data_IF_450965426472
#
_entry.id   IF_450965426472
#
_cell.length_a   1.000
_cell.length_b   1.000
_cell.length_c   1.000
_cell.angle_alpha   90.00
_cell.angle_beta   90.00
_cell.angle_gamma   90.00
#
_symmetry.space_group_name_H-M   'P 1'
#
loop_
_entity.id
_entity.type
_entity.pdbx_description
1 polymer ?
#
# COMPACT_ATOMS: atom_id res chain seq x y z
N UNK A 1 -9.36 4.15 10.47
CA UNK A 1 -9.67 4.63 11.78
C UNK A 1 -8.06 5.08 12.32
N UNK A 2 -7.46 5.49 11.91
CA UNK A 2 -6.14 6.50 11.87
C UNK A 2 -5.18 6.40 13.20
N UNK A 3 -5.45 4.98 13.83
CA UNK A 3 -4.59 4.22 15.11
C UNK A 3 -3.19 4.88 14.72
N UNK A 4 -2.63 4.27 13.82
CA UNK A 4 -1.37 4.40 13.73
C UNK A 4 -0.72 5.77 13.51
N UNK A 5 -1.21 6.37 12.82
CA UNK A 5 -1.09 8.05 13.18
C UNK A 5 -1.32 9.05 14.39
N UNK A 6 -2.07 7.88 15.04
CA UNK A 6 -1.82 8.88 16.59
C UNK A 6 -0.84 8.57 17.37
N UNK A 7 -0.60 7.25 16.87
CA UNK A 7 0.63 6.59 17.82
C UNK A 7 2.75 7.17 17.42
N UNK A 8 2.00 7.90 15.73
CA UNK A 8 3.41 9.13 15.28
C UNK A 8 3.29 10.25 15.87
N UNK A 9 1.75 10.46 15.84
CA UNK A 9 1.64 12.22 16.74
C UNK A 9 2.17 11.98 18.72
N UNK A 10 1.62 10.36 19.15
CA UNK A 10 2.22 10.76 20.79
C UNK A 10 4.14 10.51 20.70
N UNK A 11 4.47 9.43 19.50
CA UNK A 11 6.43 9.63 19.06
C UNK A 11 6.73 10.86 18.73
N UNK A 12 6.01 11.99 17.71
CA UNK A 12 6.65 13.13 17.52
C UNK A 12 6.86 14.00 18.79
N UNK A 13 5.60 14.16 19.82
CA UNK A 13 5.42 14.80 20.76
C UNK A 13 6.03 14.98 22.10
N UNK A 14 5.67 13.64 22.16
CA UNK A 14 6.04 12.68 23.81
C UNK A 14 8.06 12.87 23.85
N UNK A 15 8.90 13.82 23.35
CA UNK A 15 10.13 13.85 23.73
C UNK A 15 10.85 14.39 24.65
N UNK A 16 10.20 15.06 25.75
CA UNK A 16 10.45 15.30 26.68
C UNK A 16 11.23 16.96 26.85
N UNK A 17 12.14 17.25 27.09
CA UNK A 17 12.64 18.30 26.98
C UNK A 17 12.78 19.20 25.40
N UNK A 18 12.92 17.86 24.73
CA UNK A 18 13.31 18.47 23.35
C UNK A 18 11.59 18.50 22.68
N UNK A 19 10.40 18.49 22.95
CA UNK A 19 9.50 18.67 22.54
C UNK A 19 9.35 19.83 22.12
N UNK A 20 8.42 20.14 20.94
CA UNK A 20 7.93 21.61 20.70
C UNK A 20 7.33 22.42 21.67
N UNK A 21 5.86 21.43 21.99
CA UNK A 21 5.23 22.23 22.82
C UNK A 21 5.66 22.47 24.69
N UNK A 22 5.21 23.51 24.83
CA UNK A 22 5.59 24.00 26.56
C UNK A 22 5.00 22.48 27.32
N UNK A 23 3.94 22.30 26.91
CA UNK A 23 3.05 21.32 28.15
C UNK A 23 3.90 19.73 28.11
N UNK A 24 3.72 19.32 26.79
CA UNK A 24 4.90 18.02 26.50
C UNK A 24 5.91 18.01 27.13
N UNK A 25 7.16 19.26 27.08
CA UNK A 25 8.40 19.30 27.77
C UNK A 25 8.15 19.00 29.17
N UNK A 26 6.90 19.38 29.87
CA UNK A 26 6.86 18.93 31.38
C UNK A 26 6.64 17.20 31.93
N UNK A 27 6.07 16.33 30.38
CA UNK A 27 6.04 15.19 30.57
C UNK A 27 7.63 14.22 29.99
N UNK A 28 7.85 13.18 30.54
CA UNK A 28 8.49 12.09 30.33
C UNK A 28 8.85 12.01 28.89
N UNK A 29 10.08 11.63 28.13
CA UNK A 29 10.06 11.07 27.16
C UNK A 29 9.92 9.58 27.00
N UNK A 30 8.95 9.35 25.90
CA UNK A 30 8.62 7.93 25.59
C UNK A 30 9.22 7.56 24.45
N UNK A 31 10.20 6.33 24.54
CA UNK A 31 11.00 5.67 23.61
C UNK A 31 10.11 4.32 23.13
N UNK A 32 9.07 4.42 21.97
CA UNK A 32 8.64 3.65 21.09
C UNK A 32 9.48 2.53 20.60
N UNK A 33 9.23 0.92 20.95
CA UNK A 33 9.76 -0.12 20.51
C UNK A 33 9.26 -0.53 19.32
N UNK A 34 9.25 -0.12 18.00
CA UNK A 34 7.95 -1.21 17.39
C UNK A 34 8.23 -2.42 17.24
N UNK A 35 7.69 -3.72 17.18
CA UNK A 35 7.27 -4.82 16.36
C UNK A 35 6.01 -5.24 16.12
N UNK A 36 6.46 -5.62 15.11
CA UNK A 36 5.49 -5.93 13.83
C UNK A 36 5.38 -7.25 14.00
N UNK A 37 4.35 -8.14 13.93
CA UNK A 37 3.63 -8.89 14.13
C UNK A 37 2.94 -9.52 13.38
N UNK A 38 3.35 -10.65 12.73
CA UNK A 38 3.49 -11.83 11.48
C UNK A 38 3.06 -13.36 11.87
N UNK A 39 2.42 -13.79 10.94
CA UNK A 39 2.34 -15.16 10.57
C UNK A 39 3.79 -16.24 11.33
N UNK A 40 5.24 -15.46 10.76
CA UNK A 40 6.38 -15.97 11.81
C UNK A 40 6.96 -15.63 12.81
N UNK A 41 6.10 -15.06 13.39
CA UNK A 41 6.70 -14.55 14.89
C UNK A 41 6.32 -15.55 15.92
N UNK A 42 7.79 -15.44 16.77
CA UNK A 42 7.65 -16.63 18.07
C UNK A 42 7.76 -15.26 18.88
N UNK A 43 7.52 -16.07 20.33
CA UNK A 43 7.07 -15.69 21.58
C UNK A 43 8.41 -15.71 21.77
N UNK A 44 9.98 -15.75 21.91
CA UNK A 44 11.21 -15.37 22.00
C UNK A 44 11.50 -13.91 21.16
N UNK A 45 10.58 -13.90 20.18
CA UNK A 45 11.10 -13.05 19.42
C UNK A 45 9.99 -11.38 20.37
N UNK A 46 8.97 -11.66 20.69
CA UNK A 46 8.38 -10.98 21.51
C UNK A 46 9.14 -10.63 23.03
N UNK A 47 9.53 -11.67 23.74
CA UNK A 47 10.83 -11.13 24.58
C UNK A 47 11.61 -10.74 24.41
N UNK A 48 12.75 -10.78 23.28
CA UNK A 48 13.55 -10.20 22.87
C UNK A 48 13.38 -8.41 23.45
N UNK A 49 11.96 -8.61 22.61
CA UNK A 49 11.89 -6.98 22.16
C UNK A 49 11.37 -6.17 23.39
N UNK A 50 10.59 -7.04 24.28
CA UNK A 50 10.41 -6.60 25.98
C UNK A 50 11.98 -6.86 27.10
N UNK A 51 12.71 -7.63 26.64
CA UNK A 51 13.83 -7.65 27.41
C UNK A 51 14.67 -6.13 26.71
N UNK A 52 15.16 -5.67 25.48
CA UNK A 52 15.29 -4.76 25.12
C UNK A 52 14.93 -3.28 25.42
N UNK A 53 13.64 -3.33 25.55
CA UNK A 53 12.71 -1.87 26.38
C UNK A 53 13.02 -2.21 27.62
N UNK A 54 13.22 -2.70 28.56
CA UNK A 54 13.68 -2.98 30.19
C UNK A 54 14.89 -2.69 30.12
N UNK A 55 15.75 -2.97 29.37
CA UNK A 55 17.38 -2.79 29.33
C UNK A 55 17.65 -1.16 29.11
N UNK A 56 17.09 -0.90 28.09
CA UNK A 56 17.06 0.99 27.68
C UNK A 56 16.62 2.07 28.59
N UNK A 57 15.25 0.77 29.24
CA UNK A 57 14.71 1.78 30.65
C UNK A 57 15.36 2.01 32.24
N UNK A 58 16.10 1.16 32.41
CA UNK A 58 17.50 1.06 33.13
C UNK A 58 18.84 1.77 32.80
N UNK A 59 18.82 1.30 31.35
CA UNK A 59 20.55 2.28 31.31
C UNK A 59 20.29 3.61 31.36
N UNK A 60 18.70 4.76 31.43
CA UNK A 60 18.79 6.14 31.51
C UNK A 60 19.41 6.50 32.73
N UNK A 61 19.22 8.05 32.32
CA UNK A 61 20.19 9.00 33.61
C UNK A 61 18.63 9.27 34.31
N UNK A 62 18.56 9.19 35.50
CA UNK A 62 17.76 9.64 36.73
C UNK A 62 17.26 10.91 36.42
N UNK A 63 18.25 11.74 35.78
CA UNK A 63 17.46 13.48 35.00
C UNK A 63 16.97 13.38 34.38
N UNK A 64 16.62 12.69 33.50
CA UNK A 64 15.95 12.77 32.29
C UNK A 64 15.41 11.17 32.01
N UNK A 65 14.18 11.04 32.85
CA UNK A 65 13.94 9.61 32.70
C UNK A 65 12.75 9.41 31.12
N UNK A 66 13.46 7.82 30.66
CA UNK A 66 12.83 7.65 29.56
C UNK A 66 11.79 6.60 29.49
N UNK A 67 10.78 6.74 28.89
CA UNK A 67 9.56 5.50 29.45
C UNK A 67 9.74 4.52 28.23
N UNK A 68 10.13 3.28 28.20
CA UNK A 68 9.84 2.97 27.07
C UNK A 68 8.93 2.14 26.66
N UNK A 69 8.19 2.12 25.78
CA UNK A 69 7.24 1.39 25.17
C UNK A 69 6.99 -0.10 24.12
N UNK A 70 6.63 -0.74 24.37
CA UNK A 70 6.75 -1.99 23.58
C UNK A 70 5.35 -1.50 22.49
N UNK A 71 5.50 -1.54 21.09
CA UNK A 71 4.40 -1.36 20.31
C UNK A 71 4.57 -2.64 18.94
N UNK A 72 3.36 -3.19 19.98
CA UNK A 72 3.07 -4.61 19.00
C UNK A 72 2.38 -4.09 17.81
N UNK A 73 2.31 -4.05 16.39
CA UNK A 73 1.38 -4.15 15.34
C UNK A 73 0.92 -5.47 14.84
N UNK A 74 -0.34 -5.24 14.08
CA UNK A 74 -0.92 -6.07 13.58
C UNK A 74 -1.02 -7.21 15.06
N UNK A 75 -1.50 -7.27 15.84
CA UNK A 75 -1.61 -8.52 16.72
C UNK A 75 -2.28 -9.60 16.73
N UNK A 76 -3.44 -9.30 15.92
CA UNK A 76 -4.68 -10.22 14.97
C UNK A 76 -3.98 -11.40 14.38
N UNK A 77 -2.48 -10.67 13.51
CA UNK A 77 -1.65 -11.88 12.81
C UNK A 77 -1.25 -12.37 13.72
N UNK A 78 -1.29 -12.90 14.99
CA UNK A 78 -0.88 -13.76 16.24
C UNK A 78 -1.78 -14.70 16.81
N UNK A 79 -2.89 -14.13 15.89
CA UNK A 79 -4.24 -15.44 16.65
C UNK A 79 -4.16 -16.80 15.57
N UNK A 80 -4.37 -16.37 14.47
CA UNK A 80 -3.77 -17.34 13.11
C UNK A 80 -2.47 -18.07 13.74
N UNK A 81 -1.81 -17.78 14.29
CA UNK A 81 -0.60 -18.44 14.43
C UNK A 81 -0.29 -19.91 15.20
N UNK A 82 -0.28 -20.47 14.69
CA UNK A 82 0.26 -22.06 15.19
C UNK A 82 1.19 -22.07 16.58
N UNK A 83 2.14 -21.05 16.72
CA UNK A 83 3.18 -21.24 17.73
C UNK A 83 2.88 -19.83 18.89
N UNK A 84 1.42 -19.32 18.30
CA UNK A 84 0.44 -18.21 19.30
C UNK A 84 1.57 -17.44 20.28
N UNK A 85 2.53 -16.51 19.34
CA UNK A 85 3.66 -15.85 20.17
C UNK A 85 3.02 -15.09 21.55
N UNK A 86 1.73 -14.62 21.47
CA UNK A 86 1.17 -13.65 22.28
C UNK A 86 0.68 -14.54 23.83
N UNK A 87 1.10 -15.63 23.91
CA UNK A 87 1.05 -16.60 25.30
C UNK A 87 2.17 -16.31 26.33
N UNK A 88 2.71 -15.22 26.02
CA UNK A 88 4.07 -14.61 27.16
C UNK A 88 3.71 -13.62 27.43
N UNK A 89 2.39 -12.50 27.10
CA UNK A 89 2.18 -11.17 27.19
C UNK A 89 1.59 -10.99 28.39
N UNK A 90 0.75 -12.17 29.00
CA UNK A 90 0.42 -12.06 30.15
C UNK A 90 1.62 -12.28 31.67
N UNK A 91 2.21 -12.88 31.11
CA UNK A 91 3.77 -13.00 32.25
C UNK A 91 4.31 -11.77 32.05
N UNK A 92 4.73 -11.26 31.01
CA UNK A 92 5.47 -9.69 31.14
C UNK A 92 4.40 -8.35 31.42
N UNK A 93 3.07 -8.51 31.54
CA UNK A 93 2.27 -7.78 31.94
C UNK A 93 1.91 -7.66 33.69
N UNK A 94 2.25 -8.69 34.10
CA UNK A 94 2.06 -9.33 35.69
C UNK A 94 3.69 -8.38 36.35
N UNK A 95 2.87 -7.84 37.34
CA UNK A 95 4.45 -7.35 38.17
C UNK A 95 4.95 -8.71 38.89
N UNK A 96 5.82 -8.44 38.93
CA UNK A 96 6.79 -9.62 40.10
C UNK A 96 7.10 -8.41 41.25
N UNK A 97 6.45 -9.72 42.49
CA UNK A 97 6.55 -8.52 43.45
C UNK A 97 8.57 -8.19 43.85
N UNK A 98 8.52 -7.02 44.37
CA UNK A 98 7.63 -6.04 45.00
C UNK A 98 7.41 -5.41 44.49
N UNK A 99 7.44 -5.01 43.02
CA UNK A 99 7.01 -3.98 42.08
C UNK A 99 5.26 -3.93 41.98
N UNK A 100 5.42 -2.49 41.86
CA UNK A 100 3.68 -2.60 41.37
C UNK A 100 3.21 -2.24 40.37
N UNK A 101 3.97 -2.28 39.47
CA UNK A 101 3.35 -2.08 37.96
C UNK A 101 4.68 -2.84 37.12
N UNK A 102 3.98 -3.15 35.72
CA UNK A 102 5.18 -4.28 34.61
C UNK A 102 6.34 -3.07 34.34
N UNK A 103 7.44 -3.67 33.86
CA UNK A 103 8.63 -3.41 33.64
C UNK A 103 8.79 -2.23 32.64
N UNK A 104 7.90 -2.89 31.92
CA UNK A 104 8.04 -2.04 30.37
C UNK A 104 6.53 -1.64 30.38
N UNK A 105 6.06 -0.77 29.25
CA UNK A 105 4.54 -0.02 29.25
C UNK A 105 4.40 -1.12 27.80
N UNK A 106 3.24 -1.71 27.22
CA UNK A 106 2.83 -2.35 25.67
C UNK A 106 2.20 -1.27 25.11
N UNK A 107 1.34 -1.08 24.43
CA UNK A 107 0.64 -0.37 23.60
C UNK A 107 0.55 -1.76 21.70
N UNK A 108 -0.66 -2.10 21.92
CA UNK A 108 -0.93 -2.90 20.55
C UNK A 108 -1.84 -2.00 19.84
N UNK A 109 -1.52 -2.00 19.01
CA UNK A 109 -2.91 -1.93 17.43
C UNK A 109 -3.05 -3.77 16.79
N UNK A 110 -4.25 -3.49 16.55
CA UNK A 110 -5.16 -4.57 15.85
C UNK A 110 -6.47 -4.23 15.22
N UNK A 111 -6.36 -4.54 14.11
CA UNK A 111 -7.55 -4.01 13.37
C UNK A 111 -9.03 -4.99 13.41
N UNK A 112 -8.16 -6.48 14.04
CA UNK A 112 -9.61 -7.08 14.32
C UNK A 112 -9.70 -6.95 15.99
N UNK A 113 -11.11 -7.75 16.26
CA UNK A 113 -11.12 -8.07 18.06
C UNK A 113 -10.14 -9.06 18.28
N UNK A 114 -9.41 -8.76 19.66
CA UNK A 114 -8.71 -9.64 20.46
C UNK A 114 -9.09 -10.32 20.84
N UNK A 115 -9.22 -11.69 20.92
CA UNK A 115 -9.79 -12.36 22.02
C UNK A 115 -9.32 -11.96 23.40
N UNK A 116 -10.42 -12.05 24.55
CA UNK A 116 -10.78 -11.53 25.93
C UNK A 116 -9.30 -11.99 27.02
N UNK A 117 -9.14 -13.00 26.88
CA UNK A 117 -8.26 -13.68 27.71
C UNK A 117 -6.83 -12.49 27.63
N UNK A 118 -6.53 -12.03 26.27
CA UNK A 118 -5.14 -11.84 26.24
C UNK A 118 -5.53 -9.97 26.18
N UNK A 119 -6.47 -9.37 26.02
CA UNK A 119 -6.49 -8.41 26.66
C UNK A 119 -7.36 -7.59 27.82
N UNK A 120 -7.46 -8.53 28.64
CA UNK A 120 -8.01 -8.66 29.77
C UNK A 120 -7.23 -7.61 31.01
N UNK A 121 -6.07 -7.79 30.92
CA UNK A 121 -4.80 -7.07 31.49
C UNK A 121 -4.14 -5.65 30.83
N UNK A 122 -5.05 -5.07 29.70
CA UNK A 122 -5.21 -3.91 29.43
C UNK A 122 -5.99 -2.97 28.57
N UNK A 123 -5.65 -1.59 28.92
CA UNK A 123 -7.20 -0.69 28.68
C UNK A 123 -7.08 -1.16 26.90
N UNK A 124 -8.52 -1.75 26.57
CA UNK A 124 -9.07 -1.52 25.20
C UNK A 124 -9.55 -0.26 24.89
N UNK A 125 -9.27 -0.27 23.78
CA UNK A 125 -10.04 1.24 23.27
C UNK A 125 -10.41 0.67 21.49
N UNK A 126 -11.81 1.13 21.78
CA UNK A 126 -12.51 0.83 20.67
C UNK A 126 -12.96 1.55 19.48
N UNK A 127 -12.74 1.81 18.06
CA UNK A 127 -13.82 2.91 17.53
C UNK A 127 -14.84 1.82 16.85
N UNK A 128 -15.87 2.19 17.24
CA UNK A 128 -17.10 1.74 16.30
C UNK A 128 -16.91 2.57 14.63
N UNK A 129 -17.61 1.50 13.78
CA UNK A 129 -17.73 2.30 12.33
C UNK A 129 -18.00 4.01 12.19
N UNK A 130 -17.55 4.50 11.25
CA UNK A 130 -18.00 5.92 10.98
C UNK A 130 -19.34 6.18 10.73
N UNK A 131 -20.16 7.08 11.10
CA UNK A 131 -21.00 7.10 10.72
C UNK A 131 -20.90 8.19 9.67
N UNK A 132 -22.17 9.32 9.10
CA UNK A 132 -22.31 9.94 8.55
C UNK A 132 -22.06 11.49 8.61
N UNK A 133 -22.02 11.67 10.40
CA UNK A 133 -21.42 13.04 10.71
C UNK A 133 -19.75 12.63 11.06
N UNK A 134 -19.58 11.67 11.33
CA UNK A 134 -18.17 11.20 11.47
C UNK A 134 -17.47 11.73 9.75
N UNK A 135 -17.98 11.54 8.41
CA UNK A 135 -17.50 11.14 7.56
C UNK A 135 -17.63 12.91 7.29
N UNK A 136 -18.87 13.49 7.33
CA UNK A 136 -18.87 15.05 6.60
C UNK A 136 -17.73 15.84 7.56
N UNK A 137 -17.29 15.50 8.96
CA UNK A 137 -16.51 16.16 9.92
C UNK A 137 -14.90 15.69 9.27
N UNK A 138 -14.56 14.55 8.78
CA UNK A 138 -13.03 14.22 8.43
C UNK A 138 -13.50 14.87 7.34
N UNK A 139 -14.10 15.09 6.04
CA UNK A 139 -14.16 15.45 5.08
C UNK A 139 -13.84 17.03 4.99
N UNK A 140 -14.44 18.03 6.20
CA UNK A 140 -14.50 19.37 6.43
C UNK A 140 -12.65 19.53 6.41
N UNK A 141 -12.16 19.15 7.27
CA UNK A 141 -11.09 19.25 7.84
C UNK A 141 -10.14 18.36 6.43
N UNK A 142 -10.61 17.88 5.91
CA UNK A 142 -9.52 17.55 4.90
C UNK A 142 -9.85 18.39 3.59
N UNK A 143 -10.86 18.99 3.10
CA UNK A 143 -10.88 20.13 2.52
C UNK A 143 -10.53 21.18 2.61
N UNK A 144 -9.81 22.09 1.71
CA UNK A 144 -9.33 23.83 2.34
C UNK A 144 -10.71 24.45 2.21
N UNK A 145 -10.52 25.20 3.26
CA UNK A 145 -11.76 25.93 4.18
C UNK A 145 -12.49 26.79 2.49
N UNK A 146 -11.69 27.52 1.84
CA UNK A 146 -12.84 27.91 0.51
C UNK A 146 -13.47 26.99 -0.03
N UNK A 147 -13.24 26.16 -0.11
CA UNK A 147 -14.56 24.75 -0.90
C UNK A 147 -15.75 24.34 0.29
N UNK A 148 -15.12 24.31 1.70
CA UNK A 148 -16.15 24.12 2.77
C UNK A 148 -17.17 25.57 2.96
N UNK A 149 -16.66 26.60 2.47
CA UNK A 149 -17.90 27.89 3.16
C UNK A 149 -19.20 27.62 1.72
N UNK A 150 -18.87 26.92 0.69
CA UNK A 150 -19.95 27.20 -0.55
C UNK A 150 -20.76 26.08 -1.00
N UNK A 151 -19.84 24.85 -0.38
CA UNK A 151 -20.45 23.23 -0.82
C UNK A 151 -20.23 22.62 0.51
N UNK A 152 -20.98 23.02 1.66
CA UNK A 152 -21.45 22.05 2.87
C UNK A 152 -22.26 20.64 1.96
N UNK A 153 -23.74 21.16 1.30
CA UNK A 153 -24.36 20.14 0.65
C UNK A 153 -23.86 19.22 0.36
N UNK A 154 -22.91 19.16 -0.55
CA UNK A 154 -22.07 18.31 -1.29
C UNK A 154 -21.11 17.19 -0.63
N UNK A 155 -20.77 17.57 0.54
CA UNK A 155 -19.55 16.65 1.32
C UNK A 155 -20.71 15.79 1.97
N UNK A 156 -21.97 16.43 2.38
CA UNK A 156 -23.14 15.35 2.80
C UNK A 156 -23.75 14.32 1.61
N UNK A 157 -23.89 14.51 0.47
CA UNK A 157 -23.99 13.76 -0.56
C UNK A 157 -22.88 13.02 -1.21
N UNK A 158 -21.79 13.39 -0.96
CA UNK A 158 -20.65 12.10 -1.12
C UNK A 158 -20.83 11.29 0.06
N UNK A 159 -20.84 11.45 0.97
CA UNK A 159 -20.50 10.73 2.56
C UNK A 159 -22.02 9.66 2.42
N UNK A 160 -23.05 10.15 2.22
CA UNK A 160 -24.35 9.56 1.69
C UNK A 160 -24.08 8.23 0.73
N UNK A 161 -23.69 8.80 -0.36
CA UNK A 161 -23.13 7.88 -1.69
C UNK A 161 -22.00 6.51 -0.97
N UNK A 162 -20.76 7.16 -0.39
CA UNK A 162 -20.31 6.24 0.07
C UNK A 162 -20.30 5.18 1.08
N UNK A 163 -21.48 5.78 1.68
CA UNK A 163 -22.26 4.78 2.72
C UNK A 163 -23.24 3.89 2.03
N UNK A 164 -23.84 4.36 1.48
CA UNK A 164 -24.64 3.33 0.63
C UNK A 164 -24.12 2.40 -0.32
N UNK A 165 -23.05 2.49 -0.93
CA UNK A 165 -21.79 2.00 -1.79
C UNK A 165 -21.13 1.22 -0.74
N UNK A 166 -20.88 0.77 0.29
CA UNK A 166 -20.41 0.61 1.53
C UNK A 166 -21.43 -0.69 1.39
N UNK A 167 -22.68 -0.44 2.02
CA UNK A 167 -23.37 -1.23 2.39
C UNK A 167 -24.12 -2.24 1.27
N UNK A 168 -24.32 -1.66 0.14
CA UNK A 168 -24.83 -2.28 -0.95
C UNK A 168 -24.14 -2.64 -2.79
N UNK A 169 -22.93 -1.93 -2.30
CA UNK A 169 -22.39 -2.17 -3.69
C UNK A 169 -20.76 -2.65 -4.09
N UNK A 170 -20.56 -2.77 -2.74
CA UNK A 170 -18.92 -4.32 -2.80
C UNK A 170 -19.89 -5.51 -3.16
N UNK A 171 -19.37 -5.82 -4.01
CA UNK A 171 -19.61 -7.49 -4.84
C UNK A 171 -18.38 -8.29 -3.54
N UNK A 172 -17.20 -8.06 -3.42
CA UNK A 172 -16.44 -8.42 -2.20
C UNK A 172 -15.96 -7.78 -1.20
N UNK A 173 -16.85 -8.12 -0.20
CA UNK A 173 -16.48 -7.25 1.25
C UNK A 173 -15.21 -6.48 1.79
N UNK A 174 -15.62 -5.64 1.83
CA UNK A 174 -14.62 -4.43 2.52
C UNK A 174 -13.66 -4.27 1.43
N UNK A 175 -13.54 -4.59 0.27
CA UNK A 175 -12.54 -4.33 -0.94
C UNK A 175 -12.36 -2.48 -1.60
N UNK A 176 -13.26 -1.68 -1.09
CA UNK A 176 -13.27 -0.08 -0.62
C UNK A 176 -13.37 0.05 0.29
N UNK A 177 -12.40 0.87 0.76
CA UNK A 177 -12.93 1.32 2.71
C UNK A 177 -12.66 2.86 3.13
N UNK A 178 -12.17 3.42 4.35
CA UNK A 178 -11.57 4.56 4.38
C UNK A 178 -10.91 5.47 3.61
N UNK A 179 -9.66 4.27 3.52
CA UNK A 179 -8.87 5.07 2.79
C UNK A 179 -8.81 5.92 1.15
N UNK A 180 -9.59 4.83 0.56
CA UNK A 180 -10.40 5.06 -0.79
C UNK A 180 -11.12 6.55 -0.76
N UNK A 181 -11.90 6.32 0.42
CA UNK A 181 -12.56 7.52 0.78
C UNK A 181 -11.53 9.27 0.98
N UNK A 182 -10.61 9.00 2.20
CA UNK A 182 -9.96 9.78 2.07
C UNK A 182 -9.17 10.28 0.80
N UNK A 183 -8.48 9.47 -0.12
CA UNK A 183 -7.68 9.78 -0.82
C UNK A 183 -8.64 10.42 -1.96
N UNK A 184 -9.96 10.10 -2.28
CA UNK A 184 -11.21 10.64 -2.93
C UNK A 184 -10.96 12.08 -2.59
N UNK A 185 -11.73 12.42 -1.34
CA UNK A 185 -11.20 13.98 -0.48
C UNK A 185 -10.15 14.46 -0.60
N UNK A 186 -8.95 14.18 -0.89
CA UNK A 186 -8.02 14.44 -0.71
C UNK A 186 -7.63 15.39 -2.30
N UNK A 187 -8.27 14.23 -3.29
CA UNK A 187 -7.53 14.94 -4.97
C UNK A 187 -8.92 16.07 -5.43
N UNK A 188 -10.10 15.89 -4.56
CA UNK A 188 -11.05 16.45 -4.79
C UNK A 188 -10.91 18.13 -4.45
N UNK A 189 -10.20 18.10 -3.05
CA UNK A 189 -9.37 19.30 -2.83
C UNK A 189 -8.45 20.08 -3.56
N UNK A 190 -7.55 19.03 -4.53
CA UNK A 190 -6.24 19.97 -5.11
C UNK A 190 -7.08 20.06 -6.69
N UNK A 191 -7.76 19.84 -6.91
CA UNK A 191 -8.06 19.94 -8.83
C UNK A 191 -9.44 20.98 -8.58
N UNK A 192 -9.32 21.35 -9.71
CA UNK A 192 -10.41 22.17 -10.45
C UNK A 192 -11.87 21.33 -10.05
N UNK A 193 -13.00 21.52 -9.29
CA UNK A 193 -13.75 20.82 -8.76
C UNK A 193 -14.49 21.08 -10.35
N UNK A 194 -14.65 20.22 -11.32
CA UNK A 194 -15.65 19.69 -12.12
C UNK A 194 -16.16 18.11 -12.66
N UNK A 195 -17.06 17.75 -13.16
CA UNK A 195 -17.32 16.28 -12.97
C UNK A 195 -16.65 15.52 -13.69
N UNK A 196 -15.74 16.62 -14.54
CA UNK A 196 -14.50 15.16 -15.27
C UNK A 196 -13.23 15.09 -14.08
N UNK A 197 -12.93 15.65 -13.05
CA UNK A 197 -12.14 15.93 -12.26
C UNK A 197 -12.55 14.56 -11.04
N UNK A 198 -13.67 14.73 -10.94
CA UNK A 198 -14.47 14.04 -9.95
C UNK A 198 -14.98 13.09 -10.43
N UNK A 199 -15.03 12.82 -11.87
CA UNK A 199 -14.90 11.09 -12.43
C UNK A 199 -14.09 10.59 -12.06
N UNK A 200 -12.76 11.49 -12.70
CA UNK A 200 -11.03 10.90 -12.09
C UNK A 200 -11.06 10.64 -10.81
N UNK A 201 -11.02 11.23 -10.15
CA UNK A 201 -10.55 11.13 -8.83
C UNK A 201 -11.53 9.98 -8.22
N UNK A 202 -12.49 9.18 -8.93
CA UNK A 202 -13.57 7.98 -8.82
C UNK A 202 -12.87 6.89 -9.16
N UNK A 203 -12.54 7.05 -10.26
CA UNK A 203 -12.05 6.29 -11.26
C UNK A 203 -10.68 5.44 -10.38
N UNK A 204 -9.75 6.73 -10.25
CA UNK A 204 -8.66 6.41 -9.05
C UNK A 204 -8.65 5.53 -8.45
N UNK A 205 -10.39 6.30 -7.72
CA UNK A 205 -10.03 5.36 -5.80
C UNK A 205 -11.09 3.97 -5.62
N UNK A 206 -11.95 4.09 -6.72
CA UNK A 206 -13.20 3.47 -6.40
C UNK A 206 -13.19 2.19 -7.49
N UNK A 207 -11.56 1.78 -7.87
CA UNK A 207 -11.24 1.16 -9.37
C UNK A 207 -11.12 -0.55 -8.70
N UNK A 208 -10.56 -1.41 -9.64
CA UNK A 208 -10.51 -2.57 -9.61
C UNK A 208 -11.68 -3.64 -9.89
N UNK A 209 -12.62 -3.04 -9.65
CA UNK A 209 -13.88 -4.37 -10.10
C UNK A 209 -14.58 -4.13 -11.48
N UNK A 210 -15.24 -5.34 -11.46
CA UNK A 210 -15.94 -5.18 -12.89
C UNK A 210 -16.84 -4.37 -12.96
N UNK A 211 -16.86 -3.44 -14.59
CA UNK A 211 -17.59 -2.42 -14.38
C UNK A 211 -17.59 -0.97 -13.83
N UNK A 212 -16.83 -0.81 -13.31
CA UNK A 212 -16.26 0.91 -12.37
C UNK A 212 -17.27 1.34 -12.99
N UNK A 213 -17.70 1.91 -14.16
CA UNK A 213 -18.31 2.74 -14.74
C UNK A 213 -19.90 3.10 -14.42
N UNK A 214 -19.99 1.84 -14.40
CA UNK A 214 -21.92 1.77 -13.83
C UNK A 214 -21.84 1.75 -12.35
N UNK A 215 -20.85 1.07 -11.23
CA UNK A 215 -20.93 1.54 -9.83
C UNK A 215 -20.81 3.43 -9.87
N UNK A 216 -20.01 4.11 -10.28
CA UNK A 216 -19.88 5.41 -10.03
C UNK A 216 -21.31 6.14 -10.83
N UNK A 217 -21.86 5.47 -11.74
CA UNK A 217 -23.44 6.16 -12.71
C UNK A 217 -24.65 5.93 -10.94
N UNK A 218 -24.69 4.23 -10.44
CA UNK A 218 -25.23 3.98 -9.70
C UNK A 218 -25.07 5.00 -8.45
N UNK A 219 -24.40 4.63 -7.51
CA UNK A 219 -23.71 5.10 -6.37
C UNK A 219 -23.26 6.46 -6.33
N UNK A 220 -22.67 7.56 -7.41
CA UNK A 220 -22.17 8.40 -7.20
C UNK A 220 -22.60 9.90 -8.23
N UNK A 221 -23.49 8.89 -9.01
CA UNK A 221 -23.82 9.42 -10.18
C UNK A 221 -24.57 11.26 -10.16
N UNK A 222 -25.38 11.39 -8.84
CA UNK A 222 -25.69 12.32 -8.03
C UNK A 222 -25.30 13.39 -7.56
N UNK A 223 -23.87 12.85 -7.35
CA UNK A 223 -22.91 13.59 -6.93
C UNK A 223 -22.22 14.49 -8.18
N UNK A 224 -21.83 13.23 -9.13
CA UNK A 224 -21.40 14.22 -10.07
C UNK A 224 -22.06 15.20 -10.61
N UNK A 225 -22.96 14.67 -11.29
CA UNK A 225 -23.78 15.65 -11.77
C UNK A 225 -24.32 16.85 -10.73
N UNK A 226 -24.13 16.71 -9.76
CA UNK A 226 -23.63 18.35 -9.11
C UNK A 226 -23.07 19.39 -9.30
N UNK A 227 -22.07 18.29 -9.83
CA UNK A 227 -21.01 19.40 -10.62
C UNK A 227 -20.64 20.01 -11.86
N UNK A 228 -21.50 19.86 -12.24
CA UNK A 228 -21.96 19.61 -13.61
C UNK A 228 -22.76 21.32 -14.12
N UNK A 229 -21.95 21.64 -14.62
CA UNK A 229 -22.41 22.92 -15.03
C UNK A 229 -23.51 23.39 -16.07
N UNK A 230 -23.92 22.23 -16.91
CA UNK A 230 -24.56 21.66 -18.17
C UNK A 230 -25.86 21.45 -17.30
N UNK A 231 -26.91 21.97 -18.19
CA UNK A 231 -28.43 21.16 -17.89
C UNK A 231 -28.73 19.93 -18.08
N UNK A 232 -27.81 19.19 -18.74
CA UNK A 232 -28.02 17.89 -19.32
C UNK A 232 -27.30 16.70 -18.23
N UNK A 233 -27.91 15.82 -18.08
CA UNK A 233 -26.68 14.75 -16.96
C UNK A 233 -25.94 14.79 -17.62
N UNK A 234 -24.41 14.38 -16.59
CA UNK A 234 -23.15 13.62 -16.92
C UNK A 234 -23.29 12.42 -17.45
N UNK A 235 -22.77 12.05 -18.44
CA UNK A 235 -22.79 10.66 -18.87
C UNK A 235 -20.93 10.17 -18.73
N UNK A 236 -21.08 9.01 -17.58
CA UNK A 236 -19.72 8.62 -17.13
C UNK A 236 -18.75 7.86 -18.24
N UNK A 237 -17.99 8.57 -18.80
CA UNK A 237 -17.66 7.74 -20.01
C UNK A 237 -16.23 6.54 -19.40
N UNK A 238 -16.03 5.56 -19.87
CA UNK A 238 -15.09 4.55 -19.38
C UNK A 238 -13.38 5.55 -20.04
N UNK A 239 -12.85 5.72 -18.91
CA UNK A 239 -11.54 6.41 -18.62
C UNK A 239 -10.10 4.95 -19.15
N UNK A 240 -9.49 5.58 -20.24
CA UNK A 240 -8.42 4.24 -20.37
C UNK A 240 -7.83 4.05 -19.36
N UNK A 241 -7.22 2.90 -18.73
CA UNK A 241 -6.65 2.36 -18.34
C UNK A 241 -5.16 3.45 -17.94
N UNK A 242 -4.75 3.49 -19.37
CA UNK A 242 -3.36 3.93 -19.49
C UNK A 242 -3.42 5.54 -19.10
N UNK A 243 -4.31 6.24 -18.91
CA UNK A 243 -4.40 7.45 -18.86
C UNK A 243 -4.56 7.36 -17.04
N UNK A 244 -5.49 6.25 -16.57
CA UNK A 244 -5.39 6.19 -15.13
C UNK A 244 -4.13 5.60 -14.75
N UNK A 245 -3.31 5.36 -14.87
CA UNK A 245 -1.26 4.48 -14.68
C UNK A 245 -1.11 6.27 -14.83
N UNK A 246 -0.89 7.02 -15.78
CA UNK A 246 -0.11 8.22 -16.42
C UNK A 246 -1.03 9.11 -14.85
N UNK A 247 -1.70 9.41 -14.46
CA UNK A 247 -2.28 10.05 -13.42
C UNK A 247 -1.60 10.07 -12.26
N UNK A 248 -1.41 8.48 -12.12
CA UNK A 248 -1.23 8.54 -10.66
C UNK A 248 0.49 8.13 -10.48
N UNK A 249 1.03 7.89 -12.06
CA UNK A 249 2.48 8.08 -12.11
C UNK A 249 2.68 9.93 -12.01
N UNK A 250 1.98 10.98 -12.28
CA UNK A 250 2.38 12.50 -12.97
C UNK A 250 1.95 13.23 -10.62
N UNK A 251 1.03 12.18 -10.28
CA UNK A 251 0.56 12.85 -8.93
C UNK A 251 1.80 12.08 -8.03
N UNK A 252 2.93 13.21 -7.67
CA UNK A 252 3.41 12.55 -6.59
C UNK A 252 2.49 12.42 -4.83
N UNK A 253 1.88 12.46 -4.84
CA UNK A 253 0.89 12.33 -3.66
C UNK A 253 0.23 11.60 -3.64
N UNK A 254 -0.24 10.63 -4.80
CA UNK A 254 -0.95 9.53 -4.97
C UNK A 254 -0.72 8.01 -4.26
N UNK A 255 -1.02 7.15 -3.92
CA UNK A 255 -0.54 5.91 -3.44
C UNK A 255 0.01 5.11 -4.40
N UNK A 256 0.53 4.32 -3.61
CA UNK A 256 1.45 3.46 -4.81
C UNK A 256 0.10 2.39 -5.50
N UNK A 257 0.39 1.52 -7.01
CA UNK A 257 -0.16 1.31 -7.75
C UNK A 257 -0.75 -0.65 -7.24
N UNK A 258 -1.37 -0.83 -7.18
CA UNK A 258 -1.93 -2.36 -7.35
C UNK A 258 -2.48 -2.25 -8.65
N UNK A 259 -1.86 -3.54 -9.17
CA UNK A 259 -2.48 -3.75 -10.92
C UNK A 259 -2.91 -4.89 -11.12
N UNK A 260 -4.26 -5.09 -11.20
CA UNK A 260 -4.99 -6.39 -11.44
C UNK A 260 -5.30 -6.98 -12.97
N UNK A 261 -4.39 -7.92 -13.06
CA UNK A 261 -4.79 -9.07 -14.14
C UNK A 261 -5.11 -10.10 -14.44
N UNK A 262 -5.82 -10.53 -15.53
CA UNK A 262 -5.88 -12.26 -15.93
C UNK A 262 -5.13 -12.21 -16.88
N UNK A 263 -3.93 -11.52 -17.34
CA UNK A 263 -3.27 -12.11 -18.18
C UNK A 263 -1.32 -11.94 -17.47
N UNK A 264 -0.70 -12.58 -17.76
CA UNK A 264 0.76 -12.21 -17.49
C UNK A 264 1.73 -11.31 -18.03
N UNK A 265 1.16 -10.86 -19.66
CA UNK A 265 1.62 -9.85 -20.02
C UNK A 265 1.68 -8.29 -19.33
N UNK A 266 1.01 -8.23 -18.56
CA UNK A 266 0.95 -7.00 -17.86
C UNK A 266 1.98 -6.35 -17.66
N UNK A 267 2.97 -7.68 -17.11
CA UNK A 267 4.39 -6.92 -16.13
C UNK A 267 5.20 -6.00 -18.04
N UNK A 268 5.20 -6.48 -18.78
CA UNK A 268 5.89 -5.97 -20.02
C UNK A 268 5.20 -5.10 -20.49
N UNK A 269 3.69 -4.94 -20.24
CA UNK A 269 2.61 -3.60 -20.63
C UNK A 269 3.51 -2.54 -19.14
N UNK A 270 3.37 -3.02 -18.38
CA UNK A 270 3.42 -2.02 -17.23
C UNK A 270 4.83 -1.23 -17.51
N UNK A 271 6.04 -2.51 -17.77
CA UNK A 271 7.68 -2.21 -18.16
C UNK A 271 7.71 -1.33 -19.27
N UNK A 272 6.65 -1.34 -20.32
CA UNK A 272 7.06 -0.91 -21.84
C UNK A 272 6.44 0.91 -21.41
N UNK A 273 5.42 0.79 -20.21
CA UNK A 273 4.64 2.74 -19.69
C UNK A 273 5.70 2.97 -19.30
N UNK A 274 6.33 2.58 -18.10
CA UNK A 274 7.00 2.59 -17.61
C UNK A 274 8.47 3.41 -18.05
N UNK A 275 8.94 2.60 -19.02
CA UNK A 275 9.82 3.07 -19.89
C UNK A 275 9.87 4.42 -20.62
N UNK A 276 8.73 4.36 -21.06
CA UNK A 276 8.07 5.41 -22.04
C UNK A 276 7.92 7.07 -21.47
N UNK A 277 7.93 6.19 -20.17
CA UNK A 277 8.32 7.74 -19.40
C UNK A 277 9.49 8.11 -18.62
N UNK A 278 10.32 7.65 -19.29
CA UNK A 278 12.13 7.74 -19.14
C UNK A 278 12.13 7.13 -17.62
N UNK A 279 11.15 6.23 -17.01
CA UNK A 279 11.50 5.06 -15.88
C UNK A 279 11.71 3.78 -16.44
N UNK A 280 13.53 3.46 -15.81
CA UNK A 280 13.12 2.24 -16.18
C UNK A 280 13.47 0.74 -14.27
N UNK A 281 12.24 0.50 -14.37
CA UNK A 281 11.56 -0.34 -13.44
C UNK A 281 12.32 -1.58 -13.11
N UNK A 282 12.85 -2.15 -11.60
CA UNK A 282 13.40 -3.49 -11.29
C UNK A 282 12.25 -4.28 -11.45
N UNK A 283 12.04 -5.32 -12.28
CA UNK A 283 11.26 -6.23 -11.99
C UNK A 283 11.94 -7.55 -10.95
N UNK A 284 10.79 -7.61 -9.67
CA UNK A 284 11.28 -8.66 -9.02
C UNK A 284 9.58 -9.57 -8.98
N UNK A 285 10.18 -10.77 -9.39
CA UNK A 285 9.25 -12.07 -9.59
C UNK A 285 9.74 -12.56 -7.98
N UNK A 286 8.47 -12.98 -7.00
CA UNK A 286 8.34 -14.49 -6.37
C UNK A 286 8.84 -15.39 -6.90
N UNK A 287 9.92 -16.29 -6.01
CA UNK A 287 10.14 -17.54 -6.28
C UNK A 287 9.17 -18.34 -6.20
N UNK A 288 8.90 -18.87 -7.34
CA UNK A 288 7.51 -20.13 -7.13
C UNK A 288 8.26 -21.59 -6.76
N UNK A 289 9.03 -21.73 -6.40
CA UNK A 289 9.64 -23.18 -5.57
C UNK A 289 9.68 -23.12 -4.76
N UNK A 290 9.10 -24.21 -3.82
CA UNK A 290 8.13 -24.99 -2.87
C UNK A 290 9.71 -25.31 -1.84
N UNK A 291 10.91 -24.96 -2.12
CA UNK A 291 12.32 -25.28 -1.18
C UNK A 291 12.47 -23.75 -0.89
N UNK A 292 12.35 -23.01 -1.04
CA UNK A 292 12.53 -21.29 -1.08
C UNK A 292 12.73 -20.79 0.47
N UNK A 293 13.75 -21.05 1.27
CA UNK A 293 13.15 -20.80 2.61
C UNK A 293 13.15 -19.57 3.45
N UNK A 294 13.28 -18.64 4.53
CA UNK A 294 13.48 -17.54 5.23
C UNK A 294 14.71 -16.78 4.23
N UNK A 295 15.47 -17.28 3.91
CA UNK A 295 16.97 -16.62 3.55
C UNK A 295 16.48 -16.07 2.18
N UNK A 296 15.13 -16.68 1.31
CA UNK A 296 15.10 -15.91 0.26
C UNK A 296 14.11 -14.63 0.61
N UNK A 297 13.30 -14.54 1.28
CA UNK A 297 12.27 -13.38 2.01
C UNK A 297 13.28 -12.14 2.04
N UNK A 298 14.67 -12.80 2.85
CA UNK A 298 15.68 -11.52 3.32
C UNK A 298 16.56 -11.14 1.94
N UNK A 299 16.59 -11.87 1.26
CA UNK A 299 17.10 -11.45 0.14
C UNK A 299 16.73 -10.50 -0.36
N UNK A 300 14.97 -10.93 -0.97
CA UNK A 300 14.43 -9.99 -1.41
C UNK A 300 14.01 -8.99 -0.85
N UNK A 301 13.81 -8.71 0.14
CA UNK A 301 13.36 -7.16 0.89
C UNK A 301 15.15 -6.54 0.99
N UNK A 302 15.84 -6.94 1.22
CA UNK A 302 16.79 -6.18 0.76
C UNK A 302 17.62 -5.76 -0.87
N UNK A 303 17.31 -6.29 -1.55
CA UNK A 303 17.17 -5.56 -3.33
C UNK A 303 16.37 -5.05 -3.07
N UNK A 304 14.95 -5.01 -2.26
CA UNK A 304 13.48 -3.62 -2.64
C UNK A 304 14.31 -2.54 -1.89
N UNK A 305 14.86 -2.77 -0.51
CA UNK A 305 15.63 -1.54 0.16
C UNK A 305 16.78 -1.34 -0.76
N UNK A 306 17.40 -1.87 -1.29
CA UNK A 306 18.48 -0.87 -2.40
C UNK A 306 17.81 -0.21 -3.62
N UNK A 307 17.14 -0.69 -4.20
CA UNK A 307 16.12 0.13 -5.30
C UNK A 307 15.31 1.22 -4.84
N UNK A 308 14.97 1.13 -3.51
CA UNK A 308 14.12 2.41 -3.14
C UNK A 308 15.28 3.80 -2.42
N UNK A 309 16.55 3.11 -2.33
CA UNK A 309 17.25 4.30 -1.83
C UNK A 309 17.74 4.36 -3.16
N UNK A 310 18.46 3.83 -4.01
CA UNK A 310 18.38 4.33 -5.32
C UNK A 310 17.58 5.38 -6.64
N UNK A 311 16.27 5.69 -5.80
CA UNK A 311 15.11 6.35 -6.55
C UNK A 311 14.65 5.12 -7.59
N UNK A 312 14.99 4.19 -7.62
CA UNK A 312 14.46 3.02 -8.66
C UNK A 312 12.82 2.76 -8.75
N UNK A 313 12.12 2.68 -9.87
CA UNK A 313 10.73 2.14 -9.67
C UNK A 313 10.89 0.67 -9.77
N UNK A 314 10.14 0.20 -8.55
CA UNK A 314 9.74 -1.14 -8.52
C UNK A 314 8.67 -2.07 -9.20
N UNK A 315 8.80 -2.71 -9.77
CA UNK A 315 7.41 -4.04 -9.99
C UNK A 315 7.83 -5.53 -9.36
N UNK A 316 6.60 -5.37 -8.66
CA UNK A 316 6.91 -6.57 -7.31
C UNK A 316 5.77 -7.45 -8.52
N UNK A 317 5.38 -8.92 -7.99
CA UNK A 317 5.05 -9.58 -8.38
C UNK A 317 5.03 -10.80 -7.65
N UNK A 318 3.87 -11.81 -7.14
CA UNK A 318 4.24 -13.03 -6.70
C UNK A 318 4.96 -13.26 -4.88
N UNK A 319 4.98 -12.03 -4.53
CA UNK A 319 5.61 -11.94 -3.21
C UNK A 319 4.89 -11.65 -1.99
N UNK A 320 4.23 -12.65 -1.88
CA UNK A 320 3.08 -13.15 -0.54
C UNK A 320 3.58 -13.13 0.77
N UNK A 321 4.70 -13.80 0.46
CA UNK A 321 5.64 -14.07 2.02
C UNK A 321 6.15 -12.35 2.51
N UNK A 322 6.45 -11.66 2.00
CA UNK A 322 7.15 -10.53 2.22
C UNK A 322 6.35 -9.37 2.75
N UNK A 323 4.72 -9.20 1.72
CA UNK A 323 3.50 -8.11 1.79
C UNK A 323 3.98 -7.70 3.38
N UNK A 324 3.69 -8.33 4.01
CA UNK A 324 3.49 -8.12 5.34
C UNK A 324 4.53 -7.20 5.56
N UNK A 325 5.83 -7.68 5.42
CA UNK A 325 6.96 -6.78 5.65
C UNK A 325 7.42 -5.46 5.32
N UNK A 326 6.30 -5.10 3.67
CA UNK A 326 6.05 -3.83 3.44
C UNK A 326 5.01 -3.03 3.56
N UNK A 327 4.41 -3.27 4.89
CA UNK A 327 3.34 -2.83 5.20
C UNK A 327 3.73 -1.00 5.87
N UNK A 328 4.41 -0.67 6.36
CA UNK A 328 4.86 0.37 6.84
C UNK A 328 4.72 1.50 5.58
N UNK A 329 5.98 0.88 4.53
CA UNK A 329 6.28 1.29 3.31
C UNK A 329 5.20 1.67 2.57
N UNK A 330 3.86 0.30 2.21
CA UNK A 330 2.79 0.87 1.36
C UNK A 330 1.39 1.74 2.14
N UNK A 331 1.54 1.95 3.39
CA UNK A 331 0.39 3.00 4.18
C UNK A 331 1.21 4.32 4.34
N UNK A 332 2.84 4.59 3.47
CA UNK A 332 3.14 6.05 3.97
C UNK A 332 3.47 6.63 4.69
N UNK A 333 3.88 5.30 5.81
CA UNK A 333 4.13 5.83 7.09
C UNK A 333 5.57 6.47 7.15
N UNK A 334 5.52 7.43 6.85
CA UNK A 334 7.18 8.25 6.83
C UNK A 334 7.07 9.10 7.85
N UNK A 335 8.57 8.80 8.72
CA UNK A 335 8.86 9.85 9.48
C UNK A 335 9.69 10.84 9.12
N UNK A 336 8.98 11.88 8.88
CA UNK A 336 9.72 13.47 8.47
C UNK A 336 10.98 13.66 9.38
N UNK A 337 12.46 13.57 8.83
CA UNK A 337 13.13 14.16 9.61
C UNK A 337 13.95 15.64 8.89
N UNK A 338 13.49 16.93 9.63
CA UNK A 338 14.07 17.53 9.14
C UNK A 338 15.53 17.88 8.92
N UNK A 339 16.54 17.91 8.20
CA UNK A 339 17.48 18.81 8.16
C UNK A 339 17.30 20.48 7.82
N UNK A 340 18.72 20.85 8.06
CA UNK A 340 18.53 22.61 8.08
C UNK A 340 18.62 22.93 6.57
N UNK A 341 18.66 22.17 5.49
CA UNK A 341 18.59 22.40 4.17
C UNK A 341 17.05 21.23 3.90
N UNK A 342 16.97 20.36 3.94
CA UNK A 342 15.92 19.51 3.37
C UNK A 342 15.06 18.30 4.58
N UNK A 343 13.53 18.26 3.74
CA UNK A 343 13.79 17.07 4.77
C UNK A 343 13.39 15.83 4.03
N UNK A 344 13.67 14.63 4.82
CA UNK A 344 14.20 13.33 4.53
C UNK A 344 12.98 13.02 5.20
N UNK A 345 12.66 11.50 4.28
CA UNK A 345 11.36 10.36 4.79
C UNK A 345 12.18 9.08 5.14
N UNK A 346 11.65 8.86 6.16
CA UNK A 346 12.05 7.62 6.51
C UNK A 346 11.33 6.51 6.87
N UNK A 347 11.24 5.28 6.20
CA UNK A 347 10.05 4.34 6.90
C UNK A 347 10.17 3.09 7.47
N UNK A 348 9.75 2.08 8.12
CA UNK A 348 10.64 0.79 8.80
C UNK A 348 9.88 -0.05 7.51
N UNK A 349 10.92 -1.18 7.89
CA UNK A 349 10.43 -2.75 7.10
C UNK A 349 10.79 -3.43 8.12
N UNK A 350 9.94 -4.51 8.34
CA UNK A 350 10.22 -5.18 9.30
C UNK A 350 11.19 -6.36 8.62
N UNK A 351 12.40 -6.50 8.80
CA UNK A 351 13.61 -7.35 8.03
C UNK A 351 13.80 -8.60 8.90
N UNK A 352 13.45 -10.01 8.95
CA UNK A 352 13.70 -11.15 10.00
C UNK A 352 12.61 -10.95 11.04
N UNK A 353 12.56 -11.78 12.00
CA UNK A 353 12.06 -11.95 13.12
C UNK A 353 12.71 -10.77 14.29
N UNK A 354 13.90 -10.43 14.00
CA UNK A 354 14.58 -8.69 15.15
C UNK A 354 14.88 -7.73 14.33
N UNK A 355 15.01 -7.50 12.76
CA UNK A 355 15.67 -6.52 12.17
C UNK A 355 14.25 -5.32 12.41
N UNK A 356 14.25 -4.32 12.88
CA UNK A 356 13.35 -3.32 11.37
C UNK A 356 13.86 -2.07 11.26
N UNK A 357 14.82 -2.36 10.59
CA UNK A 357 15.37 -0.89 9.81
C UNK A 357 14.81 0.60 9.29
N UNK A 358 15.39 1.46 9.46
CA UNK A 358 14.94 2.65 8.92
C UNK A 358 15.51 2.68 7.77
N UNK A 359 14.27 2.99 6.28
CA UNK A 359 15.10 2.94 5.35
C UNK A 359 14.56 4.21 4.92
N UNK A 360 15.49 4.74 4.14
CA UNK A 360 15.29 5.98 3.69
C UNK A 360 14.17 5.89 2.39
N UNK A 361 13.58 6.92 2.32
CA UNK A 361 12.40 7.14 0.97
C UNK A 361 12.93 8.52 0.45
N UNK A 362 12.95 7.85 -0.89
CA UNK A 362 13.19 9.82 -1.82
C UNK A 362 11.81 10.17 -1.79
N UNK A 363 11.88 11.55 -2.35
CA UNK A 363 10.49 12.25 -2.07
C UNK A 363 9.70 12.02 -3.57
N UNK A 364 10.36 11.49 -4.40
CA UNK A 364 10.03 11.35 -6.02
C UNK A 364 9.38 10.05 -6.39
N UNK A 365 9.70 9.12 -5.02
CA UNK A 365 9.75 7.50 -5.15
C UNK A 365 8.18 7.16 -5.38
N UNK A 366 8.16 5.67 -6.25
CA UNK A 366 6.86 5.59 -6.52
C UNK A 366 6.62 4.17 -7.11
N UNK A 367 5.88 3.00 -6.80
CA UNK A 367 6.11 1.54 -6.73
C UNK A 367 5.01 1.29 -7.61
N UNK A 368 4.70 0.63 -8.37
CA UNK A 368 3.26 -0.23 -8.99
C UNK A 368 3.84 -1.70 -8.62
N UNK A 369 2.59 -2.50 -7.91
CA UNK A 369 2.59 -4.11 -7.65
C UNK A 369 1.89 -4.40 -8.89
N UNK A 370 1.85 -6.24 -8.75
CA UNK A 370 0.96 -6.71 -9.68
C UNK A 370 0.37 -7.84 -8.80
N UNK A 371 -0.95 -8.40 -8.64
CA UNK A 371 -1.51 -8.97 -8.17
C UNK A 371 -2.49 -9.77 -9.51
N UNK A 372 -1.90 -11.23 -9.33
CA UNK A 372 -3.16 -12.22 -9.87
C UNK A 372 -4.62 -12.52 -9.25
N UNK A 373 -5.66 -12.79 -9.86
CA UNK A 373 -7.26 -12.93 -9.29
C UNK A 373 -6.90 -14.26 -8.31
N UNK A 374 -5.98 -15.36 -8.48
CA UNK A 374 -5.49 -15.92 -7.57
C UNK A 374 -4.53 -15.31 -6.26
N UNK A 375 -3.77 -14.58 -6.15
CA UNK A 375 -3.24 -13.97 -5.39
C UNK A 375 -4.18 -13.05 -4.16
N UNK A 376 -5.15 -13.03 -4.88
CA UNK A 376 -6.85 -12.19 -4.47
C UNK A 376 -7.26 -13.10 -3.14
N UNK A 377 -6.81 -14.37 -2.91
CA UNK A 377 -7.34 -15.37 -2.23
C UNK A 377 -6.34 -15.39 -1.33
N UNK A 378 -4.97 -15.16 -1.39
CA UNK A 378 -4.05 -15.50 -0.31
C UNK A 378 -3.94 -13.95 0.12
N UNK A 379 -4.29 -14.06 1.30
CA UNK A 379 -4.67 -13.46 2.48
C UNK A 379 -3.73 -12.25 2.39
N UNK A 380 -4.78 -10.95 2.34
CA UNK A 380 -4.57 -10.14 3.41
C UNK A 380 -6.03 -9.92 3.78
N UNK A 381 -6.25 -9.38 5.11
CA UNK A 381 -7.40 -9.24 5.99
C UNK A 381 -8.14 -8.13 5.70
N UNK A 382 -9.45 -8.31 6.05
CA UNK A 382 -10.89 -7.53 5.60
C UNK A 382 -11.21 -5.78 5.96
N UNK A 383 -10.26 -5.46 6.12
CA UNK A 383 -10.22 -4.00 6.22
C UNK A 383 -8.44 -2.67 5.51
N UNK A 384 -8.02 -3.40 4.68
CA UNK A 384 -7.05 -2.91 4.15
C UNK A 384 -7.18 -2.44 2.70
N UNK A 385 -7.00 -1.28 2.41
CA UNK A 385 -7.32 -0.87 1.08
C UNK A 385 -6.51 -0.04 0.30
N UNK A 386 -5.75 -1.47 -0.77
CA UNK A 386 -4.76 -0.48 -1.56
C UNK A 386 -5.42 -0.02 -2.81
N UNK A 387 -5.08 1.28 -4.08
CA UNK A 387 -5.64 1.53 -5.37
C UNK A 387 -5.19 0.94 -6.08
N UNK A 388 -6.98 -0.37 -6.15
CA UNK A 388 -6.56 -1.02 -7.08
C UNK A 388 -6.81 -0.89 -8.71
N UNK A 389 -5.91 -0.66 -10.01
CA UNK A 389 -6.42 -0.55 -11.13
C UNK A 389 -6.20 -1.77 -11.99
N UNK A 390 -7.44 -2.08 -11.74
CA UNK A 390 -7.23 -3.42 -13.08
C UNK A 390 -7.49 -3.15 -14.13
N UNK A 391 -6.57 -3.96 -15.77
CA UNK A 391 -6.15 -4.35 -16.45
C UNK A 391 -6.78 -5.22 -17.26
N UNK A 392 -7.27 -4.91 -17.94
CA UNK A 392 -8.12 -5.85 -18.99
C UNK A 392 -7.73 -5.71 -20.43
N UNK A 393 -7.06 -6.32 -21.27
CA UNK A 393 -7.10 -5.93 -22.58
C UNK A 393 -7.46 -7.41 -23.46
N UNK A 394 -8.45 -7.76 -24.47
CA UNK A 394 -8.72 -8.32 -25.49
C UNK A 394 -8.59 -10.25 -25.30
N UNK A 395 -9.49 -10.49 -25.74
CA UNK A 395 -9.45 -11.98 -25.88
C UNK A 395 -9.30 -12.03 -27.33
N UNK A 396 -8.51 -12.72 -28.27
CA UNK A 396 -8.00 -13.01 -29.54
C UNK A 396 -8.98 -14.04 -29.79
N UNK A 397 -9.98 -13.84 -30.86
CA UNK A 397 -10.88 -15.18 -31.69
C UNK A 397 -9.62 -16.83 -31.99
N UNK A 398 -10.85 -17.63 -31.50
CA UNK A 398 -10.28 -18.89 -32.22
C UNK A 398 -9.47 -18.66 -33.81
N UNK A 399 -10.72 -17.82 -34.77
CA UNK A 399 -10.49 -17.93 -35.61
C UNK A 399 -9.05 -16.79 -36.56
N UNK A 400 -8.77 -16.08 -35.47
CA UNK A 400 -7.48 -15.33 -35.82
C UNK A 400 -6.20 -16.06 -34.72
N UNK A 401 -6.34 -17.06 -34.18
CA UNK A 401 -5.65 -17.92 -33.69
C UNK A 401 -4.95 -19.30 -34.71
N UNK A 402 -6.10 -19.14 -35.50
CA UNK A 402 -5.54 -20.78 -36.20
C UNK A 402 -5.59 -20.23 -37.87
N UNK A 403 -5.38 -18.70 -38.45
CA UNK A 403 -4.83 -17.74 -39.37
C UNK A 403 -3.14 -17.28 -38.71
N UNK A 404 -3.16 -17.07 -37.70
CA UNK A 404 -1.84 -17.14 -37.14
C UNK A 404 -0.22 -18.39 -37.26
N UNK A 405 -1.10 -19.11 -36.83
CA UNK A 405 -0.95 -20.78 -36.95
C UNK A 405 -0.83 -21.42 -38.19
N UNK A 406 -1.59 -20.85 -39.04
CA UNK A 406 -1.53 -21.09 -40.64
C UNK A 406 0.19 -20.41 -41.08
N UNK A 407 0.42 -18.31 -40.60
CA UNK A 407 1.34 -18.14 -40.75
C UNK A 407 2.51 -18.51 -40.09
N UNK A 408 2.46 -18.95 -38.96
CA UNK A 408 3.64 -19.33 -38.07
C UNK A 408 4.35 -21.14 -38.50
N UNK A 409 3.12 -21.54 -39.13
CA UNK A 409 3.92 -23.11 -39.65
C UNK A 409 4.60 -22.70 -41.02
N UNK A 410 4.17 -21.73 -41.91
CA UNK A 410 4.71 -21.26 -43.11
C UNK A 410 6.19 -20.73 -43.10
N UNK A 411 6.28 -20.49 -41.94
CA UNK A 411 8.33 -19.63 -41.38
C UNK A 411 8.86 -21.01 -40.54
N UNK A 412 9.65 -21.58 -41.63
CA UNK A 412 10.55 -22.80 -41.88
C UNK A 412 10.68 -23.15 -40.23
N UNK A 413 10.26 -24.47 -39.63
CA UNK A 413 10.77 -24.70 -38.47
C UNK A 413 10.56 -26.48 -38.36
N UNK A 414 11.71 -27.00 -39.59
CA UNK A 414 11.30 -28.71 -39.01
C UNK A 414 12.38 -29.26 -38.12
N UNK A 415 13.29 -27.92 -37.84
CA UNK A 415 14.11 -28.46 -36.12
C UNK A 415 14.83 -27.53 -35.74
N UNK A 416 15.14 -27.40 -34.09
CA UNK A 416 15.95 -26.11 -33.91
C UNK A 416 17.15 -26.00 -34.45
N UNK A 417 17.54 -26.93 -34.88
CA UNK A 417 19.23 -26.46 -35.63
C UNK A 417 18.81 -25.28 -36.94
N UNK A 418 17.64 -25.85 -37.52
CA UNK A 418 17.36 -24.69 -38.75
C UNK A 418 17.20 -23.28 -38.57
N UNK A 419 16.15 -23.27 -37.21
CA UNK A 419 15.96 -21.78 -36.17
C UNK A 419 17.07 -21.06 -36.30
N UNK A 420 18.37 -21.47 -35.65
CA UNK A 420 19.37 -20.86 -35.08
C UNK A 420 20.44 -20.57 -36.31
N UNK A 421 20.26 -21.65 -37.70
CA UNK A 421 21.22 -21.37 -38.53
C UNK A 421 20.41 -20.09 -39.32
N UNK A 422 18.99 -20.38 -39.69
CA UNK A 422 18.94 -18.85 -40.17
C UNK A 422 18.94 -17.57 -39.28
N UNK A 423 18.69 -17.48 -37.99
CA UNK A 423 19.15 -16.51 -37.17
C UNK A 423 20.04 -15.84 -37.46
N UNK A 424 21.40 -16.68 -37.03
CA UNK A 424 22.85 -16.48 -37.24
C UNK A 424 23.41 -16.10 -38.64
N UNK A 425 22.70 -16.31 -39.62
CA UNK A 425 22.58 -16.00 -40.92
C UNK A 425 22.09 -14.71 -41.53
N UNK A 426 20.80 -14.38 -40.69
CA UNK A 426 20.37 -13.04 -40.77
C UNK A 426 21.26 -12.01 -40.27
N UNK A 427 21.90 -12.27 -39.75
CA UNK A 427 22.79 -11.57 -38.25
C UNK A 427 24.21 -11.27 -38.91
N UNK A 428 24.70 -12.08 -40.01
CA UNK A 428 25.57 -11.81 -41.12
C UNK A 428 25.69 -10.63 -42.34
N UNK A 429 24.15 -11.08 -42.49
CA UNK A 429 23.58 -10.31 -44.04
C UNK A 429 23.62 -8.92 -43.60
N UNK A 430 22.94 -8.21 -42.23
CA UNK A 430 22.70 -7.27 -41.40
C UNK A 430 23.95 -6.34 -41.51
N UNK A 431 25.32 -7.46 -41.41
CA UNK A 431 26.52 -7.03 -40.92
C UNK A 431 27.46 -6.24 -42.23
N UNK A 432 26.55 -6.87 -43.47
CA UNK A 432 27.19 -6.64 -45.12
C UNK A 432 26.30 -5.36 -46.00
N UNK A 433 25.13 -5.54 -45.02
CA UNK A 433 24.29 -4.30 -45.74
C UNK A 433 24.60 -2.90 -45.62
N UNK A 434 25.00 -1.67 -46.37
CA UNK A 434 25.04 -0.50 -46.53
C UNK A 434 23.66 0.04 -46.77
N UNK A 435 22.74 0.06 -46.35
CA UNK A 435 21.41 1.07 -47.03
C UNK A 435 20.15 0.04 -46.82
N UNK A 436 18.89 1.00 -46.31
CA UNK A 436 17.70 0.38 -46.13
C UNK A 436 17.35 0.11 -45.23
N UNK A 437 17.24 1.00 -44.16
CA UNK A 437 15.98 0.61 -42.85
C UNK A 437 15.19 0.60 -43.21
N UNK A 438 13.80 -0.39 -43.21
CA UNK A 438 12.38 -0.75 -43.08
C UNK A 438 12.11 -0.80 -42.00
N UNK A 439 11.22 0.47 -41.69
CA UNK A 439 10.97 0.22 -40.36
C UNK A 439 9.27 -0.37 -40.36
N UNK A 440 9.19 -1.93 -40.00
CA UNK A 440 7.81 -2.08 -39.46
C UNK A 440 7.21 -1.89 -38.31
N UNK A 441 6.28 -0.81 -38.16
CA UNK A 441 5.16 -0.35 -36.63
C UNK A 441 4.07 -1.28 -37.06
N UNK A 442 3.81 -2.12 -36.23
CA UNK A 442 2.76 -3.36 -36.13
C UNK A 442 1.83 -2.37 -35.10
N UNK A 443 0.54 -2.16 -35.17
CA UNK A 443 -0.82 -1.74 -34.43
C UNK A 443 -1.19 -2.76 -33.80
#
# INVERSE_FOLDING_TARGET
SSKSLAIRLINSNLRGPDSNDRYFKSLPQVYLIPHQVSSSSTSDGIMKVFNMAATYQETTSKQFPIISVVLLDNIESAEANSFNPLKVLPSLLEPSYPATGPAVSIMGISNRSLNNCKSSRALFVRRPQFDLDDLIDVSKQLLNNLIVSERGDILESLAKAYLNYTKHGQSIPNFHGLRDYYELIKQISLDKITSESVQMALARNFGGTDYSYKLYEKYFGDVINTFNIGHNPWICKPIPIKQLIDANLDDSESRHLLVISKSDSIVNLLTYQLRMKDLDPDIILGSQFPDDQDDYSYNVLSKIMLCIEADRPLILTDLEIIYGSLYDLWNRNYAAVRSKENVKYFTRIAHGSYANPMLYVPQSFKFTNRFTQKDLFIGFDEDETLQIIRVELSALGRDEVDRWKHLYFQQHHGSLYDYYNTLFNQEKLLADSKGELLNFQIW
#
